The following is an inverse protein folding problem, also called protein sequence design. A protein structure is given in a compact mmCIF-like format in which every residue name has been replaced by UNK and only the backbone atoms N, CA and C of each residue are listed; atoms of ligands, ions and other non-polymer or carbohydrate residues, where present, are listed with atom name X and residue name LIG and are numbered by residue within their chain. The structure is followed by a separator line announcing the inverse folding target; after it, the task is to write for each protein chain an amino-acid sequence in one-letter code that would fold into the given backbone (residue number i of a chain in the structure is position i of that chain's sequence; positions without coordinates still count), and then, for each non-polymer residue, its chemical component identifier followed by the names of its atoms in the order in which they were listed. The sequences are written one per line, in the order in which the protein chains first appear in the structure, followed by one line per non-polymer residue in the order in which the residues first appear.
data_IF_209032251495
#
_entry.id   IF_209032251495
#
_cell.length_a   1.000
_cell.length_b   1.000
_cell.length_c   1.000
_cell.angle_alpha   90.00
_cell.angle_beta   90.00
_cell.angle_gamma   90.00
#
_symmetry.space_group_name_H-M   'P 1'
#
loop_
_entity.id
_entity.type
_entity.pdbx_description
1 polymer ?
#
# COMPACT_ATOMS: atom_id res chain seq x y z
N UNK A 1 11.22 -28.06 12.84
CA UNK A 1 11.48 -27.50 11.56
C UNK A 1 11.60 -25.84 11.78
N UNK A 2 12.98 -26.03 11.70
CA UNK A 2 14.21 -24.76 11.98
C UNK A 2 14.27 -24.53 10.22
N UNK A 3 13.64 -23.28 9.79
CA UNK A 3 13.67 -22.70 8.85
C UNK A 3 15.18 -22.33 8.19
N UNK A 4 15.52 -22.63 7.18
CA UNK A 4 16.69 -22.19 6.49
C UNK A 4 17.41 -20.87 6.69
N UNK A 5 18.44 -20.20 7.13
CA UNK A 5 18.86 -18.82 6.99
C UNK A 5 18.60 -18.39 5.73
N UNK A 6 17.93 -17.16 5.46
CA UNK A 6 17.04 -15.96 4.71
C UNK A 6 18.64 -15.84 4.31
N UNK A 7 19.44 -16.09 3.24
CA UNK A 7 20.33 -14.76 2.48
C UNK A 7 19.76 -13.68 2.45
N UNK A 8 20.48 -12.89 3.18
CA UNK A 8 20.72 -11.81 3.39
C UNK A 8 20.15 -10.75 1.77
N UNK A 9 18.98 -10.17 1.69
CA UNK A 9 18.95 -9.81 0.67
C UNK A 9 19.27 -8.08 1.12
N UNK A 10 21.01 -8.05 0.22
CA UNK A 10 21.21 -6.78 0.76
C UNK A 10 20.88 -5.76 -0.47
N UNK A 11 20.02 -5.86 -1.15
CA UNK A 11 19.65 -4.88 -1.92
C UNK A 11 18.18 -4.42 -1.34
N UNK A 12 18.13 -3.17 -0.59
CA UNK A 12 17.31 -2.20 -0.12
C UNK A 12 16.43 -2.34 -1.75
N UNK A 13 15.17 -1.99 -1.98
CA UNK A 13 14.35 -1.45 -3.20
C UNK A 13 14.03 0.24 -2.78
N UNK A 14 14.51 0.36 -4.43
CA UNK A 14 14.35 2.28 -4.28
C UNK A 14 13.09 2.20 -5.11
N UNK A 15 12.63 2.97 -5.18
CA UNK A 15 11.11 3.65 -5.24
C UNK A 15 11.09 5.22 -5.59
N UNK A 16 11.43 5.74 -6.70
CA UNK A 16 12.07 6.69 -6.73
C UNK A 16 13.09 7.54 -6.00
N UNK A 17 12.45 8.19 -4.56
CA UNK A 17 13.00 8.87 -3.35
C UNK A 17 12.42 8.10 -2.06
N UNK A 18 12.13 6.65 -2.25
CA UNK A 18 11.91 6.14 -1.56
C UNK A 18 12.64 4.53 -1.09
N UNK A 19 13.30 4.62 0.01
CA UNK A 19 14.07 3.32 -0.05
C UNK A 19 13.26 2.40 1.20
N UNK A 20 13.23 1.24 0.64
CA UNK A 20 12.53 0.18 1.51
C UNK A 20 13.89 -0.89 1.74
N UNK A 21 13.88 -1.16 3.05
CA UNK A 21 15.43 -1.85 3.93
C UNK A 21 15.00 -3.47 3.39
N UNK A 22 13.62 -3.76 3.21
CA UNK A 22 12.76 -4.89 2.81
C UNK A 22 12.54 -4.94 1.77
N UNK A 23 12.54 -5.91 0.60
CA UNK A 23 12.43 -5.76 -0.85
C UNK A 23 10.96 -6.41 -0.99
N UNK A 24 10.21 -6.18 0.08
CA UNK A 24 8.91 -7.21 -0.19
C UNK A 24 8.02 -6.21 -0.26
N UNK A 25 6.84 -6.27 -0.82
CA UNK A 25 5.74 -5.20 -0.99
C UNK A 25 4.45 -5.76 -0.69
N UNK A 26 3.52 -5.69 0.05
CA UNK A 26 2.35 -6.49 0.09
C UNK A 26 1.20 -5.83 -0.82
N UNK A 27 0.81 -6.84 -1.65
CA UNK A 27 -0.04 -6.75 -2.86
C UNK A 27 -2.04 -6.13 -2.00
N UNK A 28 -2.06 -5.02 -3.28
CA UNK A 28 -3.30 -4.66 -2.94
C UNK A 28 -4.08 -5.30 -3.08
N UNK A 29 -5.17 -5.96 -2.23
CA UNK A 29 -6.23 -6.64 -1.85
C UNK A 29 -7.63 -6.03 -2.06
N UNK A 30 -8.95 -6.11 -2.50
CA UNK A 30 -9.93 -5.50 -1.98
C UNK A 30 -10.76 -6.41 -0.91
N UNK A 31 -11.25 -5.07 0.00
CA UNK A 31 -11.46 -6.05 0.97
C UNK A 31 -10.52 -6.92 2.08
N UNK A 32 -9.37 -6.86 1.78
CA UNK A 32 -8.16 -7.52 2.44
C UNK A 32 -7.02 -6.58 3.39
N UNK A 33 -6.64 -5.71 2.24
CA UNK A 33 -5.41 -4.78 2.81
C UNK A 33 -6.52 -3.14 3.35
N UNK A 34 -6.75 -3.58 4.39
CA UNK A 34 -7.18 -2.25 4.94
C UNK A 34 -6.54 -1.84 6.17
N UNK A 35 -6.68 -0.83 6.55
CA UNK A 35 -5.91 -0.22 7.64
C UNK A 35 -5.54 -1.07 8.61
N UNK A 36 -6.00 -2.05 9.26
CA UNK A 36 -5.79 -2.86 10.47
C UNK A 36 -5.12 -3.69 10.45
N UNK A 37 -5.18 -4.18 8.95
CA UNK A 37 -4.28 -5.60 8.34
C UNK A 37 -3.08 -5.36 8.15
N UNK A 38 -2.97 -3.94 7.33
CA UNK A 38 -1.96 -3.04 7.28
C UNK A 38 -1.00 -3.55 8.57
N UNK A 39 -1.30 -2.61 9.61
CA UNK A 39 -1.00 -2.30 11.07
C UNK A 39 -0.53 -3.75 11.21
N UNK A 40 -1.17 -4.85 11.26
CA UNK A 40 -1.13 -6.18 11.60
C UNK A 40 0.31 -6.31 11.07
N UNK A 41 0.20 -6.42 9.65
CA UNK A 41 1.75 -7.24 8.73
C UNK A 41 2.88 -6.14 8.79
N UNK A 42 3.08 -4.80 9.36
CA UNK A 42 3.58 -3.78 9.89
C UNK A 42 4.64 -4.62 11.23
N UNK A 43 3.91 -5.33 12.33
CA UNK A 43 4.11 -5.74 13.63
C UNK A 43 5.63 -6.89 12.92
N UNK A 44 5.51 -7.33 11.84
CA UNK A 44 6.13 -9.02 11.55
C UNK A 44 6.62 -8.27 10.35
N UNK A 45 7.12 -6.85 10.04
CA UNK A 45 8.20 -6.31 9.24
C UNK A 45 7.87 -7.18 7.47
N UNK A 46 7.73 -6.30 7.12
CA UNK A 46 7.64 -5.87 5.70
C UNK A 46 7.45 -4.54 5.06
N UNK A 47 8.27 -4.44 3.78
CA UNK A 47 8.49 -3.19 3.57
C UNK A 47 7.53 -1.89 2.56
N UNK A 48 6.63 -2.21 1.86
CA UNK A 48 5.59 -1.28 1.29
C UNK A 48 4.50 -1.67 1.52
N UNK A 49 3.58 -1.10 2.06
CA UNK A 49 2.29 -1.42 1.99
C UNK A 49 1.14 -0.96 1.26
N UNK A 50 0.35 -1.61 0.69
CA UNK A 50 -0.93 -0.52 -0.06
C UNK A 50 -2.19 -0.99 0.21
N UNK A 51 -2.64 0.17 0.37
CA UNK A 51 -3.81 0.22 0.59
C UNK A 51 -5.30 -1.22 -0.41
N UNK A 52 -6.62 -0.98 -0.68
CA UNK A 52 -7.14 -1.46 -0.88
C UNK A 52 -7.08 -0.61 -2.60
N UNK A 53 -7.77 -1.44 -3.02
CA UNK A 53 -8.10 -0.97 -4.78
C UNK A 53 -9.23 0.62 -4.56
N UNK A 54 -8.81 1.60 -5.20
CA UNK A 54 -9.39 2.95 -5.34
C UNK A 54 -9.89 3.14 -6.72
N UNK A 55 -11.42 3.50 -6.71
CA UNK A 55 -11.35 4.39 -8.27
C UNK A 55 -11.44 5.33 -8.11
N UNK A 56 -10.62 5.77 -9.35
CA UNK A 56 -9.82 7.34 -9.16
C UNK A 56 -11.13 8.16 -9.53
N UNK A 57 -12.55 8.28 -10.18
CA UNK A 57 -13.88 8.58 -10.19
C UNK A 57 -14.27 8.68 -8.23
N UNK A 58 -14.26 7.69 -8.04
CA UNK A 58 -14.92 8.07 -6.32
C UNK A 58 -13.76 8.53 -5.43
N UNK A 59 -12.50 8.52 -5.57
CA UNK A 59 -12.18 9.68 -4.99
C UNK A 59 -12.14 11.14 -5.44
N UNK A 60 -12.13 11.26 -6.67
CA UNK A 60 -12.42 12.90 -7.02
C UNK A 60 -13.58 13.09 -6.49
N UNK A 61 -14.48 12.60 -6.57
CA UNK A 61 -16.03 12.64 -6.04
C UNK A 61 -16.22 12.77 -4.06
N UNK A 62 -14.95 12.38 -3.83
CA UNK A 62 -14.75 12.18 -2.46
C UNK A 62 -16.15 11.13 -1.45
N UNK A 63 -16.17 10.33 -2.02
CA UNK A 63 -17.46 8.96 -1.44
C UNK A 63 -17.02 8.83 -0.12
N UNK A 64 -17.59 8.65 0.50
CA UNK A 64 -17.41 7.98 2.17
C UNK A 64 -16.79 6.41 2.03
N UNK A 65 -17.45 5.87 1.27
CA UNK A 65 -16.53 4.89 0.86
C UNK A 65 -14.72 5.15 0.81
N UNK A 66 -14.64 5.54 -0.48
CA UNK A 66 -12.85 5.57 -0.95
C UNK A 66 -12.50 6.92 0.04
N UNK A 67 -12.97 7.78 0.57
CA UNK A 67 -12.82 8.44 1.82
C UNK A 67 -12.18 7.64 2.66
N UNK A 68 -12.68 6.44 3.15
CA UNK A 68 -12.28 5.54 4.33
C UNK A 68 -11.53 4.74 3.81
N UNK A 69 -11.26 4.32 2.66
CA UNK A 69 -10.09 2.95 2.32
C UNK A 69 -8.80 4.07 2.21
N UNK A 70 -8.87 5.30 1.73
CA UNK A 70 -7.34 6.38 2.04
C UNK A 70 -6.74 6.34 3.19
N UNK A 71 -7.78 6.33 4.44
CA UNK A 71 -7.16 6.75 5.52
C UNK A 71 -5.76 5.43 6.53
N UNK A 72 -5.25 6.01 7.10
CA UNK A 72 -3.82 5.17 7.19
C UNK A 72 -3.86 5.72 8.81
N UNK A 73 -3.27 4.84 9.12
CA UNK A 73 -2.61 4.74 10.49
C UNK A 73 -1.59 5.54 10.50
N UNK A 74 -1.55 6.52 11.70
CA UNK A 74 0.09 6.99 11.83
C UNK A 74 1.27 6.50 12.34
N UNK A 75 0.78 5.64 12.35
CA UNK A 75 2.22 4.39 12.15
C UNK A 75 2.86 4.18 10.37
N UNK A 76 2.18 4.45 9.49
CA UNK A 76 2.10 4.33 8.30
C UNK A 76 2.50 5.61 7.86
N UNK A 77 4.14 5.76 7.97
CA UNK A 77 5.27 6.84 7.58
C UNK A 77 5.38 7.03 5.91
N UNK A 78 5.02 5.37 5.44
CA UNK A 78 5.03 5.63 3.62
C UNK A 78 3.53 5.50 3.58
N UNK A 79 3.16 6.13 2.73
CA UNK A 79 1.45 5.77 2.15
C UNK A 79 1.57 5.50 0.90
N UNK A 80 0.50 4.41 0.30
CA UNK A 80 0.46 4.15 -1.03
C UNK A 80 -0.83 3.27 -1.38
N UNK A 81 -1.45 3.98 -2.16
CA UNK A 81 -2.88 4.04 -2.83
C UNK A 81 -2.72 3.30 -4.25
N UNK A 82 -3.72 2.22 -4.56
CA UNK A 82 -3.79 1.72 -5.58
C UNK A 82 -5.21 2.67 -6.30
N UNK A 83 -4.30 3.42 -7.54
CA UNK A 83 -5.64 3.96 -8.51
C UNK A 83 -6.08 2.97 -9.68
N UNK A 84 -7.49 3.10 -9.64
CA UNK A 84 -7.88 2.46 -11.21
C UNK A 84 -8.89 3.23 -11.86
N UNK A 85 -9.01 3.42 -13.02
CA UNK A 85 -9.79 4.36 -13.51
C UNK A 85 -9.89 3.83 -15.67
N UNK A 86 -10.77 4.15 -15.86
CA UNK A 86 -11.38 4.17 -17.48
C UNK A 86 -10.82 5.45 -18.39
N UNK A 87 -10.95 6.43 -17.44
CA UNK A 87 -11.01 8.10 -17.89
C UNK A 87 -9.66 8.93 -18.31
N UNK A 88 -8.82 8.62 -18.72
CA UNK A 88 -7.58 9.34 -17.98
C UNK A 88 -7.62 10.52 -17.53
N UNK A 89 -8.72 11.18 -17.74
CA UNK A 89 -8.90 12.89 -17.50
C UNK A 89 -9.28 12.95 -16.11
N UNK A 90 -10.21 11.39 -15.41
CA UNK A 90 -10.81 11.31 -14.09
C UNK A 90 -9.33 10.91 -13.46
N UNK A 91 -8.61 9.92 -14.20
CA UNK A 91 -7.45 9.57 -13.23
C UNK A 91 -6.14 10.70 -13.28
N UNK A 92 -6.32 11.44 -13.72
CA UNK A 92 -5.20 12.78 -13.53
C UNK A 92 -5.86 13.51 -12.79
N UNK A 93 -6.68 13.91 -12.14
CA UNK A 93 -7.25 14.57 -11.44
C UNK A 93 -7.70 13.58 -9.79
N UNK A 94 -7.30 12.84 -9.39
CA UNK A 94 -7.37 11.75 -8.49
C UNK A 94 -6.40 11.81 -7.68
#
# INVERSE_FOLDING_TARGET
MTAAPHKSVEKSLQIGPLALSVPVVLAPMAGITNTAFRRLCREFGAGLYVSEMITSRALVERTEGSMRLIKHHESETTRSIQLYGVDPKTVSEA
#
